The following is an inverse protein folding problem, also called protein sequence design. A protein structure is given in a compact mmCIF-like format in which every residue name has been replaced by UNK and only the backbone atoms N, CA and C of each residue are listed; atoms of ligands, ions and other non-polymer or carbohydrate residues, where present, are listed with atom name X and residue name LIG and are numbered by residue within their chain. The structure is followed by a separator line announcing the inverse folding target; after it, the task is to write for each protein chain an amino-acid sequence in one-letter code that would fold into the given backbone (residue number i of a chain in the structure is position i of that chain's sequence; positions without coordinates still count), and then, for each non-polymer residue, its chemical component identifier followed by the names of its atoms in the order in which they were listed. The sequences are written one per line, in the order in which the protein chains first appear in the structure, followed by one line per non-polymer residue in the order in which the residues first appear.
data_IF_094051780098
#
_entry.id   IF_094051780098
#
_cell.length_a   1.000
_cell.length_b   1.000
_cell.length_c   1.000
_cell.angle_alpha   90.00
_cell.angle_beta   90.00
_cell.angle_gamma   90.00
#
_symmetry.space_group_name_H-M   'P 1'
#
loop_
_entity.id
_entity.type
_entity.pdbx_description
1 polymer ?
#
# COMPACT_ATOMS: atom_id res chain seq x y z
N UNK A 1 -30.10 -8.27 -18.29
CA UNK A 1 -30.36 -9.23 -17.17
C UNK A 1 -31.65 -8.93 -16.95
N UNK A 2 -33.03 -9.71 -17.00
CA UNK A 2 -33.63 -9.52 -16.43
C UNK A 2 -34.17 -9.56 -15.09
N UNK A 3 -33.92 -8.67 -14.42
CA UNK A 3 -33.87 -8.54 -12.62
C UNK A 3 -34.98 -9.33 -12.17
N UNK A 4 -36.42 -10.11 -12.42
CA UNK A 4 -36.91 -10.96 -11.64
C UNK A 4 -36.48 -12.55 -11.81
N UNK A 5 -35.82 -12.60 -12.78
CA UNK A 5 -35.65 -14.40 -13.04
C UNK A 5 -34.03 -14.44 -12.67
N UNK A 6 -33.40 -12.84 -12.73
CA UNK A 6 -31.79 -13.64 -13.37
C UNK A 6 -31.07 -13.77 -14.16
N UNK A 7 -31.64 -14.43 -15.09
CA UNK A 7 -31.28 -14.49 -15.83
C UNK A 7 -30.63 -13.79 -17.63
N UNK A 8 -29.80 -14.11 -17.96
CA UNK A 8 -29.16 -13.30 -19.48
C UNK A 8 -30.18 -13.65 -20.53
N UNK A 9 -30.60 -11.86 -20.85
CA UNK A 9 -31.46 -11.76 -21.94
C UNK A 9 -30.91 -12.40 -22.76
N UNK A 10 -31.08 -12.93 -23.68
CA UNK A 10 -31.24 -13.07 -25.24
C UNK A 10 -30.43 -12.18 -26.13
N UNK A 11 -31.16 -10.81 -26.01
CA UNK A 11 -31.29 -9.43 -26.39
C UNK A 11 -30.15 -8.82 -26.19
N UNK A 12 -29.16 -7.97 -27.53
CA UNK A 12 -28.01 -7.38 -27.07
C UNK A 12 -28.38 -6.06 -27.12
N UNK A 13 -28.09 -5.23 -25.67
CA UNK A 13 -28.57 -4.15 -25.23
C UNK A 13 -27.59 -3.25 -24.71
N UNK A 14 -27.88 -1.94 -24.72
CA UNK A 14 -26.45 -0.72 -24.01
C UNK A 14 -26.94 -0.17 -23.02
N UNK A 15 -28.30 -0.68 -22.50
CA UNK A 15 -29.03 -0.06 -21.33
C UNK A 15 -28.14 -0.76 -19.88
N UNK A 16 -27.45 -1.66 -19.69
CA UNK A 16 -26.85 -1.92 -18.55
C UNK A 16 -25.62 -0.60 -18.48
N UNK A 17 -24.72 -0.38 -19.65
CA UNK A 17 -23.89 0.31 -19.52
C UNK A 17 -24.08 1.49 -19.54
N UNK A 18 -25.18 2.14 -19.64
CA UNK A 18 -25.95 3.51 -19.62
C UNK A 18 -26.51 3.69 -17.93
N UNK A 19 -27.08 2.82 -17.53
CA UNK A 19 -27.39 2.14 -15.91
C UNK A 19 -26.17 2.26 -15.20
N UNK A 20 -25.06 1.67 -15.56
CA UNK A 20 -23.89 1.87 -14.92
C UNK A 20 -22.84 3.42 -14.92
N UNK A 21 -23.57 4.17 -16.05
CA UNK A 21 -22.84 5.48 -15.77
C UNK A 21 -24.03 6.77 -15.56
N UNK A 22 -25.17 6.30 -14.92
CA UNK A 22 -26.12 7.09 -14.68
C UNK A 22 -26.51 7.10 -13.76
N UNK A 23 -26.60 5.70 -12.57
CA UNK A 23 -27.07 5.25 -11.57
C UNK A 23 -26.28 6.12 -10.65
N UNK A 24 -26.79 6.64 -9.48
CA UNK A 24 -25.66 7.45 -8.85
C UNK A 24 -25.03 6.74 -7.50
N UNK A 25 -25.63 5.51 -7.14
CA UNK A 25 -24.76 4.46 -6.12
C UNK A 25 -23.32 3.82 -7.27
N UNK A 26 -23.17 3.31 -8.77
CA UNK A 26 -22.30 3.19 -9.32
C UNK A 26 -21.61 4.43 -9.51
N UNK A 27 -21.72 5.65 -9.64
CA UNK A 27 -20.93 6.71 -9.72
C UNK A 27 -19.65 6.96 -8.37
N UNK A 28 -20.91 6.77 -7.12
CA UNK A 28 -20.21 7.23 -5.66
C UNK A 28 -19.07 5.54 -5.45
N UNK A 29 -19.96 4.59 -6.07
CA UNK A 29 -19.10 3.33 -5.67
C UNK A 29 -17.48 3.72 -6.45
N UNK A 30 -17.56 3.91 -7.27
CA UNK A 30 -16.73 4.22 -8.58
C UNK A 30 -15.44 5.41 -8.08
N UNK A 31 -16.28 6.24 -7.55
CA UNK A 31 -15.59 7.41 -7.04
C UNK A 31 -15.03 7.30 -5.62
N UNK A 32 -15.47 6.45 -4.57
CA UNK A 32 -14.58 6.10 -3.75
C UNK A 32 -13.79 4.85 -3.84
N UNK A 33 -13.53 4.15 -4.77
CA UNK A 33 -12.53 3.49 -5.55
C UNK A 33 -11.62 3.66 -6.02
N UNK A 34 -11.56 5.07 -6.95
CA UNK A 34 -10.99 5.50 -7.58
C UNK A 34 -10.00 6.74 -6.53
N UNK A 35 -10.77 7.39 -5.44
CA UNK A 35 -9.76 7.98 -4.37
C UNK A 35 -9.04 6.36 -3.48
N UNK A 36 -9.65 5.99 -3.49
CA UNK A 36 -8.78 5.09 -2.39
C UNK A 36 -7.82 4.19 -3.21
N UNK A 37 -7.59 3.85 -4.31
CA UNK A 37 -6.78 3.71 -4.87
C UNK A 37 -5.69 4.37 -5.24
N UNK A 38 -5.68 6.61 -5.30
CA UNK A 38 -5.09 7.18 -5.52
C UNK A 38 -4.31 7.31 -3.86
N UNK A 39 -4.76 7.21 -2.78
CA UNK A 39 -4.16 7.25 -1.55
C UNK A 39 -3.58 5.77 -1.21
N UNK A 40 -4.20 4.94 -0.96
CA UNK A 40 -3.33 3.45 -1.11
C UNK A 40 -1.85 3.18 -2.27
N UNK A 41 -1.98 3.97 -3.35
CA UNK A 41 -0.75 3.82 -4.43
C UNK A 41 -0.40 4.94 -3.55
N UNK A 42 -0.45 6.32 -3.34
CA UNK A 42 0.50 7.69 -2.59
C UNK A 42 0.86 6.70 -1.27
N UNK A 43 0.53 6.42 -0.66
CA UNK A 43 1.03 5.96 0.70
C UNK A 43 2.24 5.40 0.28
N UNK A 44 1.68 3.96 -0.37
CA UNK A 44 2.57 2.48 -0.42
C UNK A 44 4.01 3.08 -1.06
N UNK A 45 3.67 4.47 -2.33
CA UNK A 45 4.98 4.94 -2.66
C UNK A 45 5.62 5.81 -1.60
N UNK A 46 5.52 6.24 -0.46
CA UNK A 46 6.10 6.98 0.23
C UNK A 46 6.65 5.93 1.29
N UNK A 47 5.89 4.59 1.67
CA UNK A 47 7.01 3.75 2.41
C UNK A 47 7.64 2.60 2.00
N UNK A 48 7.63 2.41 0.45
CA UNK A 48 7.99 1.53 -0.34
C UNK A 48 8.95 1.97 -1.13
N UNK A 49 9.45 3.40 -1.13
CA UNK A 49 10.72 3.82 -1.94
C UNK A 49 12.07 3.76 -0.65
N UNK A 50 11.65 4.71 0.29
CA UNK A 50 12.60 4.60 1.74
C UNK A 50 13.19 2.96 2.12
N UNK A 51 12.24 2.02 1.94
CA UNK A 51 12.00 0.64 2.05
C UNK A 51 12.77 0.04 1.16
N UNK A 52 12.57 0.09 0.15
CA UNK A 52 13.32 0.06 -0.87
C UNK A 52 14.62 0.31 -1.34
N UNK A 53 14.46 1.79 -1.27
CA UNK A 53 16.53 2.75 -0.53
C UNK A 53 17.23 1.89 0.03
N UNK A 54 16.64 1.27 1.43
CA UNK A 54 17.49 0.92 2.33
C UNK A 54 18.12 -0.13 1.77
N UNK A 55 17.14 -1.28 1.71
CA UNK A 55 17.49 -2.74 0.73
C UNK A 55 18.28 -2.56 -0.02
N UNK A 56 18.63 -2.13 -1.30
CA UNK A 56 19.52 -1.40 -2.20
C UNK A 56 20.55 -1.04 -1.50
N UNK A 57 20.68 -0.39 -0.77
CA UNK A 57 22.05 0.50 -0.38
C UNK A 57 22.38 0.31 0.90
N UNK A 58 22.30 -1.03 1.54
CA UNK A 58 22.43 -1.42 2.65
C UNK A 58 23.43 -2.52 2.40
N UNK A 59 24.96 -2.35 2.58
CA UNK A 59 26.17 -2.86 2.86
C UNK A 59 26.03 -4.30 3.34
N UNK A 60 25.27 -4.34 4.43
CA UNK A 60 25.21 -6.40 5.03
C UNK A 60 24.52 -6.94 4.62
N UNK A 61 24.57 -8.11 3.93
CA UNK A 61 24.13 -8.81 3.24
C UNK A 61 23.17 -9.90 4.00
N UNK A 62 23.37 -9.60 5.37
CA UNK A 62 22.52 -10.21 6.27
C UNK A 62 20.91 -9.45 6.86
N UNK A 63 21.72 -8.17 6.58
CA UNK A 63 20.45 -7.25 6.70
C UNK A 63 19.50 -6.97 5.05
N UNK A 64 20.06 -6.86 4.17
CA UNK A 64 19.29 -7.01 2.98
C UNK A 64 18.48 -8.56 2.89
N UNK A 65 18.94 -9.98 3.27
CA UNK A 65 18.09 -10.82 3.69
C UNK A 65 16.64 -10.76 4.32
N UNK A 66 17.18 -10.05 5.60
CA UNK A 66 16.37 -10.12 6.14
C UNK A 66 15.01 -8.96 5.96
N UNK A 67 15.63 -7.66 5.22
CA UNK A 67 14.30 -7.01 4.72
C UNK A 67 13.74 -7.78 3.66
N UNK A 68 14.24 -8.67 2.99
CA UNK A 68 13.65 -9.25 1.98
C UNK A 68 12.65 -10.07 2.16
N UNK A 69 12.99 -11.04 3.70
CA UNK A 69 11.68 -12.26 4.05
C UNK A 69 11.32 -11.82 4.88
N UNK A 70 10.95 -9.95 5.85
CA UNK A 70 10.45 -9.58 6.44
C UNK A 70 8.79 -8.54 5.27
N UNK A 71 9.34 -8.16 4.11
CA UNK A 71 8.41 -8.08 3.04
C UNK A 71 7.98 -9.13 2.30
N UNK A 72 8.39 -10.37 2.43
CA UNK A 72 7.94 -11.31 2.35
C UNK A 72 6.81 -12.43 2.73
N UNK A 73 7.27 -12.38 4.44
CA UNK A 73 6.74 -12.94 5.30
C UNK A 73 4.89 -12.60 5.38
N UNK A 74 4.72 -11.42 4.59
CA UNK A 74 3.03 -11.14 5.35
C UNK A 74 2.48 -11.87 3.49
N UNK A 75 3.01 -12.71 2.67
CA UNK A 75 2.55 -12.60 1.55
C UNK A 75 2.38 -14.23 1.73
N UNK A 76 3.23 -15.01 2.11
CA UNK A 76 2.81 -16.82 2.26
C UNK A 76 1.70 -16.29 3.27
N UNK A 77 1.46 -15.94 4.52
CA UNK A 77 -0.21 -15.92 5.02
C UNK A 77 -1.46 -15.37 3.54
N UNK A 78 -1.94 -16.79 3.88
CA UNK A 78 -2.95 -16.41 3.10
C UNK A 78 -4.21 -15.15 3.36
N UNK A 79 -4.64 -14.51 2.33
CA UNK A 79 -5.27 -13.48 2.68
C UNK A 79 -6.86 -13.54 3.84
N UNK A 80 -7.29 -14.54 3.79
CA UNK A 80 -8.22 -14.35 4.88
C UNK A 80 -7.83 -15.08 5.97
N UNK A 81 -6.61 -15.45 6.14
CA UNK A 81 -6.01 -15.65 7.61
C UNK A 81 -5.51 -14.18 8.02
N UNK A 82 -4.88 -13.40 7.41
CA UNK A 82 -4.01 -12.16 7.57
C UNK A 82 -5.45 -10.73 8.28
N UNK A 83 -6.85 -11.08 7.16
CA UNK A 83 -7.84 -10.31 7.47
C UNK A 83 -8.17 -11.03 9.10
N UNK A 84 -8.22 -11.90 9.80
CA UNK A 84 -8.74 -12.30 10.88
C UNK A 84 -8.03 -12.33 11.48
N UNK A 85 -6.45 -12.12 11.56
CA UNK A 85 -5.31 -11.83 12.51
C UNK A 85 -5.35 -9.91 12.84
N UNK A 86 -5.69 -9.45 11.43
CA UNK A 86 -6.25 -8.10 11.92
C UNK A 86 -7.44 -7.80 12.09
N UNK A 87 -8.57 -8.84 12.15
CA UNK A 87 -9.66 -8.51 13.18
C UNK A 87 -9.33 -8.64 14.62
N UNK A 88 -8.45 -9.24 15.12
CA UNK A 88 -8.26 -9.35 16.62
C UNK A 88 -7.73 -8.58 16.87
N UNK A 89 -6.85 -8.13 16.11
CA UNK A 89 -5.44 -6.97 16.58
C UNK A 89 -6.21 -5.81 16.54
N UNK A 90 -6.80 -5.54 15.53
CA UNK A 90 -7.70 -4.15 15.22
C UNK A 90 -9.23 -3.80 16.11
N UNK A 91 -9.64 -5.11 16.73
CA UNK A 91 -10.52 -5.17 17.40
C UNK A 91 -10.93 -4.57 18.37
N UNK A 92 -12.46 -4.31 18.59
CA UNK A 92 -12.38 -3.24 19.92
C UNK A 92 -12.06 -3.85 20.84
N UNK A 93 -11.69 -4.71 21.14
CA UNK A 93 -11.02 -5.43 22.62
C UNK A 93 -9.74 -5.88 21.89
N UNK A 94 -8.92 -5.56 20.98
CA UNK A 94 -8.12 -5.82 20.51
C UNK A 94 -6.63 -5.34 21.07
N UNK A 95 -5.25 -5.93 20.96
CA UNK A 95 -4.34 -5.57 21.62
C UNK A 95 -3.85 -3.62 21.34
N UNK A 96 -4.33 -3.97 20.21
CA UNK A 96 -3.90 -1.88 20.06
C UNK A 96 -4.85 -1.12 20.55
N UNK A 97 -6.40 -1.20 20.85
CA UNK A 97 -7.23 -0.54 21.96
C UNK A 97 -6.59 -0.93 23.40
N UNK A 98 -6.23 -1.77 23.95
CA UNK A 98 -5.72 -2.13 24.89
C UNK A 98 -4.36 -1.39 25.41
N UNK A 99 -3.45 -1.03 24.34
CA UNK A 99 -2.47 -0.35 24.11
C UNK A 99 -2.42 1.40 24.63
N UNK A 100 -3.72 1.81 24.01
CA UNK A 100 -4.10 2.86 23.47
C UNK A 100 -4.72 2.96 25.41
N UNK A 101 -5.35 2.35 26.15
CA UNK A 101 -5.93 2.09 26.98
C UNK A 101 -4.76 2.78 27.71
N UNK A 102 -3.83 1.51 27.97
CA UNK A 102 -2.24 2.37 28.72
C UNK A 102 -2.20 3.41 28.92
N UNK A 103 -2.32 4.32 28.01
CA UNK A 103 -2.07 6.01 27.47
C UNK A 103 -3.42 6.99 28.10
N UNK A 104 -4.23 6.09 28.37
CA UNK A 104 -5.51 7.04 29.00
C UNK A 104 -6.72 7.12 27.17
N UNK A 105 -6.37 6.65 26.43
CA UNK A 105 -6.77 7.01 24.94
C UNK A 105 -8.05 5.98 25.21
N UNK A 106 -9.65 6.34 25.38
CA UNK A 106 -10.78 5.65 25.13
C UNK A 106 -10.92 4.48 23.96
N UNK A 107 -11.47 3.45 23.94
CA UNK A 107 -11.38 2.21 22.94
C UNK A 107 -11.40 2.85 21.18
N UNK A 108 -10.99 2.73 20.46
CA UNK A 108 -11.28 3.80 19.24
C UNK A 108 -11.82 2.23 18.20
N UNK A 109 -13.09 2.46 17.69
CA UNK A 109 -13.60 1.48 16.39
C UNK A 109 -12.48 1.34 15.25
N UNK A 110 -11.45 0.81 15.58
CA UNK A 110 -10.10 0.85 14.59
C UNK A 110 -10.59 -0.18 13.14
N UNK A 111 -11.95 -1.22 12.95
CA UNK A 111 -11.79 -2.07 12.33
C UNK A 111 -13.45 -1.61 11.52
N UNK A 112 -13.53 -2.22 10.28
CA UNK A 112 -15.14 -2.33 9.69
C UNK A 112 -15.11 -0.76 9.22
N UNK A 113 -14.04 0.02 9.20
CA UNK A 113 -14.32 1.34 8.49
C UNK A 113 -13.15 1.73 7.29
N UNK A 114 -13.33 2.80 6.62
CA UNK A 114 -12.63 2.43 5.64
C UNK A 114 -11.35 3.00 5.82
N UNK A 115 -10.40 3.78 7.03
CA UNK A 115 -9.33 3.44 6.76
C UNK A 115 -8.56 1.80 7.27
N UNK A 116 -9.20 1.03 7.80
CA UNK A 116 -9.01 -0.23 7.78
C UNK A 116 -8.82 -0.95 6.37
N UNK A 117 -9.11 -0.64 5.72
CA UNK A 117 -9.41 -1.04 4.20
C UNK A 117 -8.31 -0.79 3.53
N UNK A 118 -8.03 1.03 3.82
CA UNK A 118 -6.79 1.35 3.28
C UNK A 118 -5.61 0.90 3.98
N UNK A 119 -5.43 0.59 4.95
CA UNK A 119 -3.98 -0.03 5.59
C UNK A 119 -3.52 -1.35 4.62
N UNK A 120 -4.81 -2.23 4.88
CA UNK A 120 -4.54 -3.68 4.58
C UNK A 120 -4.48 -4.21 2.72
N UNK A 121 -4.67 -2.71 2.06
CA UNK A 121 -4.53 -2.61 0.79
C UNK A 121 -3.01 -2.02 0.74
N UNK A 122 -2.53 -1.29 1.29
CA UNK A 122 -1.33 -0.51 1.66
C UNK A 122 -0.28 -1.55 1.51
N UNK A 123 -0.64 -2.35 2.82
CA UNK A 123 0.28 -3.75 3.34
C UNK A 123 0.34 -4.67 2.05
N UNK A 124 -0.74 -5.08 1.51
CA UNK A 124 -0.44 -5.72 0.56
C UNK A 124 0.27 -5.23 -0.71
N UNK A 125 0.27 -3.88 -1.28
CA UNK A 125 0.70 -3.55 -2.11
C UNK A 125 1.83 -3.31 -2.31
N UNK A 126 2.36 -2.95 -0.67
CA UNK A 126 3.86 -2.86 -0.44
C UNK A 126 4.82 -3.41 -0.95
N UNK A 127 4.86 -4.64 -0.90
CA UNK A 127 6.07 -5.50 -1.56
C UNK A 127 6.18 -5.57 -2.38
N UNK A 128 5.17 -5.35 -3.63
CA UNK A 128 4.81 -5.35 -5.12
C UNK A 128 5.68 -3.94 -5.49
N UNK A 129 5.63 -2.64 -4.85
CA UNK A 129 5.99 -1.65 -5.07
C UNK A 129 7.50 -1.13 -4.96
N UNK A 130 7.82 -2.20 -4.07
CA UNK A 130 9.61 -2.30 -3.68
C UNK A 130 10.12 -3.37 -4.65
N UNK A 131 9.54 -4.56 -5.12
CA UNK A 131 10.10 -4.76 -6.04
C UNK A 131 10.34 -4.15 -7.22
N UNK A 132 8.98 -3.63 -7.50
CA UNK A 132 9.21 -1.96 -9.17
C UNK A 132 10.41 -1.29 -8.84
N UNK A 133 10.60 -0.84 -7.67
CA UNK A 133 11.45 0.42 -7.18
C UNK A 133 12.82 -0.05 -7.35
N UNK A 134 12.83 -1.22 -6.74
CA UNK A 134 14.54 -2.16 -5.88
C UNK A 134 15.53 -1.93 -7.39
N UNK A 135 14.82 -2.00 -8.79
CA UNK A 135 15.76 -2.86 -10.00
C UNK A 135 16.13 -0.59 -10.55
N UNK A 136 15.07 -0.14 -10.52
CA UNK A 136 15.22 1.38 -10.65
C UNK A 136 16.31 1.60 -9.62
N UNK A 137 16.18 1.63 -8.43
CA UNK A 137 16.82 2.05 -7.42
C UNK A 137 18.66 1.41 -7.52
N UNK A 138 18.96 0.52 -7.94
CA UNK A 138 19.92 -0.45 -7.98
C UNK A 138 20.42 0.06 -9.52
N UNK A 139 19.99 0.58 -10.37
CA UNK A 139 20.32 0.92 -11.72
C UNK A 139 21.22 2.44 -11.25
N UNK A 140 21.00 2.92 -10.15
CA UNK A 140 21.50 4.78 -9.86
C UNK A 140 23.18 3.98 -9.18
N UNK A 141 24.04 4.79 -10.13
CA UNK A 141 25.91 4.62 -9.50
C UNK A 141 25.49 4.95 -8.04
N UNK A 142 26.31 4.84 -6.74
CA UNK A 142 26.48 5.02 -5.94
C UNK A 142 27.92 6.52 -5.96
N UNK A 143 28.60 6.27 -7.09
CA UNK A 143 29.19 7.36 -7.15
C UNK A 143 28.70 8.48 -7.32
N UNK A 144 27.49 8.84 -7.70
CA UNK A 144 26.49 10.26 -7.84
C UNK A 144 26.38 10.60 -6.64
N UNK A 145 26.04 9.80 -5.70
CA UNK A 145 25.60 9.94 -4.10
C UNK A 145 26.94 10.42 -3.82
N UNK A 146 28.26 9.62 -3.96
CA UNK A 146 28.91 10.20 -3.05
C UNK A 146 30.27 11.54 -3.43
N UNK A 147 29.62 11.57 -4.49
CA UNK A 147 29.96 12.94 -5.58
C UNK A 147 29.04 13.72 -4.98
N UNK A 148 27.88 14.08 -4.50
CA UNK A 148 27.29 14.89 -4.10
C UNK A 148 27.53 15.09 -2.61
N UNK A 149 27.82 14.29 -1.81
CA UNK A 149 28.27 14.56 -0.46
C UNK A 149 29.89 15.12 -0.73
N UNK A 150 30.55 14.62 -0.82
CA UNK A 150 31.86 15.63 -1.19
C UNK A 150 31.69 17.07 -1.87
N UNK A 151 30.80 17.60 -2.87
CA UNK A 151 30.13 18.83 -2.92
C UNK A 151 29.50 19.08 -1.76
N UNK A 152 29.47 18.85 -0.33
CA UNK A 152 28.51 19.28 0.63
C UNK A 152 27.22 19.17 0.80
N UNK A 153 26.85 18.23 0.05
CA UNK A 153 24.91 17.97 0.21
C UNK A 153 25.15 17.01 1.47
N UNK A 154 24.11 17.15 2.16
CA UNK A 154 23.69 15.94 3.37
C UNK A 154 22.65 15.24 2.72
N UNK A 155 22.38 14.01 3.40
CA UNK A 155 22.14 13.22 2.78
C UNK A 155 20.17 13.51 2.27
N UNK A 156 19.59 14.34 3.10
CA UNK A 156 18.13 14.81 2.43
C UNK A 156 18.61 15.83 0.82
N UNK A 157 19.28 16.44 0.79
CA UNK A 157 19.77 17.03 -1.01
C UNK A 157 20.27 15.82 -1.88
N UNK A 158 20.82 15.26 -1.31
CA UNK A 158 21.38 14.25 -2.05
C UNK A 158 20.30 13.06 -2.58
N UNK A 159 19.01 12.76 -1.47
CA UNK A 159 17.80 11.98 -1.84
C UNK A 159 17.13 12.67 -2.64
N UNK A 160 16.68 14.40 -2.62
CA UNK A 160 16.01 15.10 -3.44
C UNK A 160 16.31 15.38 -4.13
N UNK A 161 17.70 15.64 -5.14
CA UNK A 161 17.97 16.22 -5.67
C UNK A 161 19.04 14.96 -6.66
N UNK A 162 19.16 13.94 -6.85
CA UNK A 162 20.20 12.45 -7.38
C UNK A 162 18.97 11.20 -7.38
N UNK A 163 18.74 10.98 -5.81
CA UNK A 163 18.06 9.72 -5.84
C UNK A 163 16.19 9.90 -6.49
N UNK A 164 16.12 10.55 -6.08
CA UNK A 164 14.39 10.91 -6.12
C UNK A 164 14.11 10.83 -7.96
N UNK A 165 15.05 12.57 -8.59
CA UNK A 165 14.92 12.69 -9.85
C UNK A 165 15.41 11.37 -10.60
N UNK A 166 16.25 10.89 -10.47
CA UNK A 166 17.29 9.36 -11.22
C UNK A 166 16.00 8.23 -11.04
N UNK A 167 15.36 8.01 -10.36
CA UNK A 167 14.99 6.49 -9.75
C UNK A 167 13.38 6.36 -10.95
#
# INVERSE_FOLDING_TARGET
LDTTTFQFSDDYSIANFRRALTEPLFLVVARRSLIAALIVTAVTLVFAFPYAYLMVRTASPGLRKFLLIALFLPFFIGQVVRAYGWLIILGNQGMVNEALGLVGVAPMRLIYNYPAVLFGLVQYMLPFAVLMLAPALTAIPEELEAAAGSLGANWVRTFIHVVFPLA
#
